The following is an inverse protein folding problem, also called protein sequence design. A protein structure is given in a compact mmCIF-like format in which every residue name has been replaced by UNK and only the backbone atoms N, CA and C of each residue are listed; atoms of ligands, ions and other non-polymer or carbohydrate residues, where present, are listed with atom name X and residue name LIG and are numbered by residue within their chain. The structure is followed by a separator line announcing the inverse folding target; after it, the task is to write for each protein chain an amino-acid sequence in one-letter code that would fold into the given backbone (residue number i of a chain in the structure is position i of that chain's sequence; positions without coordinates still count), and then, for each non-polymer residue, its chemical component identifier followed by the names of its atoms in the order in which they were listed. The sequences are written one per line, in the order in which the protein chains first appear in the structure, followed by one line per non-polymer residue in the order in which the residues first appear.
data_IF_018150852810
#
_entry.id   IF_018150852810
#
_cell.length_a   1.000
_cell.length_b   1.000
_cell.length_c   1.000
_cell.angle_alpha   90.00
_cell.angle_beta   90.00
_cell.angle_gamma   90.00
#
_symmetry.space_group_name_H-M   'P 1'
#
loop_
_entity.id
_entity.type
_entity.pdbx_description
1 polymer ?
#
# COMPACT_ATOMS: atom_id res chain seq x y z
N UNK A 1 4.51 -22.61 -6.29
CA UNK A 1 5.35 -22.39 -5.59
C UNK A 1 5.70 -20.84 -5.47
N UNK A 2 5.27 -19.70 -4.65
CA UNK A 2 5.58 -19.01 -3.96
C UNK A 2 7.09 -18.77 -4.16
N UNK A 3 8.21 -17.89 -4.81
CA UNK A 3 9.54 -17.61 -4.90
C UNK A 3 9.78 -17.30 -3.71
N UNK A 4 10.48 -17.12 -2.36
CA UNK A 4 10.79 -16.83 -1.41
C UNK A 4 11.81 -15.93 -1.98
N UNK A 5 11.39 -14.36 -1.40
CA UNK A 5 12.05 -12.78 -1.82
C UNK A 5 13.61 -12.96 -0.79
N UNK A 6 14.63 -12.55 -1.24
CA UNK A 6 15.89 -12.31 -0.34
C UNK A 6 15.68 -11.95 0.35
N UNK A 7 16.95 -11.94 1.61
CA UNK A 7 16.34 -10.77 2.85
C UNK A 7 16.99 -9.08 2.65
N UNK A 8 17.91 -8.93 1.69
CA UNK A 8 17.76 -8.36 0.67
C UNK A 8 16.85 -6.76 0.09
N UNK A 9 15.79 -8.15 -0.57
CA UNK A 9 15.32 -7.07 -1.27
C UNK A 9 14.00 -7.30 -0.34
N UNK A 10 13.80 -7.68 0.93
CA UNK A 10 12.71 -8.12 1.77
C UNK A 10 13.03 -6.28 2.54
N UNK A 11 14.56 -5.94 2.83
CA UNK A 11 14.67 -4.67 3.32
C UNK A 11 14.45 -3.40 2.67
N UNK A 12 15.05 -3.55 0.99
CA UNK A 12 14.63 -2.83 0.16
C UNK A 12 12.94 -2.20 0.06
N UNK A 13 11.80 -4.00 0.23
CA UNK A 13 10.81 -3.17 0.41
C UNK A 13 10.04 -2.26 1.33
N UNK A 14 10.49 -3.29 2.52
CA UNK A 14 10.10 -1.97 3.90
C UNK A 14 10.41 -0.97 3.84
N UNK A 15 11.95 -0.70 3.42
CA UNK A 15 11.81 0.88 3.44
C UNK A 15 11.06 1.67 2.34
N UNK A 16 10.96 1.19 1.18
CA UNK A 16 9.70 1.82 0.09
C UNK A 16 8.59 2.02 0.82
N UNK A 17 8.12 0.97 1.84
CA UNK A 17 6.43 1.12 2.74
C UNK A 17 6.81 2.00 3.40
N UNK A 18 7.92 2.27 4.36
CA UNK A 18 8.00 3.44 5.12
C UNK A 18 8.03 5.48 5.01
N UNK A 19 8.64 4.90 3.38
CA UNK A 19 9.02 6.12 2.50
C UNK A 19 7.32 6.86 2.24
N UNK A 20 6.56 5.32 1.70
CA UNK A 20 5.09 5.73 1.14
C UNK A 20 4.73 6.26 2.11
N UNK A 21 4.57 5.68 3.74
CA UNK A 21 3.75 5.82 5.14
C UNK A 21 3.85 7.68 5.11
N UNK A 22 4.86 7.88 4.87
CA UNK A 22 5.57 9.49 5.22
C UNK A 22 4.58 10.53 3.72
N UNK A 23 4.79 9.49 2.98
CA UNK A 23 4.59 10.81 1.77
C UNK A 23 2.53 10.35 1.35
N UNK A 24 2.29 9.60 2.44
CA UNK A 24 0.27 9.35 2.30
C UNK A 24 0.36 8.30 1.02
N UNK A 25 1.27 7.65 -0.02
CA UNK A 25 1.02 7.02 -1.24
C UNK A 25 0.48 5.65 -0.61
N UNK A 26 -0.27 4.91 -1.28
CA UNK A 26 -0.67 3.45 -1.16
C UNK A 26 0.91 2.75 -0.83
N UNK A 27 0.87 2.19 0.20
CA UNK A 27 1.84 1.29 0.89
C UNK A 27 1.91 -0.10 0.06
N UNK A 28 1.51 -0.78 -0.55
CA UNK A 28 1.58 -1.45 -1.34
C UNK A 28 2.25 -1.21 -3.18
N UNK A 29 1.56 -0.07 -3.27
CA UNK A 29 2.01 -0.37 -5.23
C UNK A 29 2.36 1.43 -5.30
N UNK A 30 3.07 2.33 -4.30
CA UNK A 30 3.24 3.47 -4.79
C UNK A 30 2.01 4.33 -4.98
N UNK A 31 1.01 4.28 -5.80
CA UNK A 31 -0.09 4.66 -6.17
C UNK A 31 -0.79 5.72 -5.79
N UNK A 32 -1.19 7.03 -6.18
CA UNK A 32 -2.09 8.08 -5.38
C UNK A 32 -3.49 7.17 -4.98
N UNK A 33 -3.72 7.35 -3.97
CA UNK A 33 -4.88 7.21 -3.21
C UNK A 33 -6.11 8.12 -3.53
N UNK A 34 -7.06 7.74 -4.06
CA UNK A 34 -8.78 8.31 -5.08
C UNK A 34 -8.87 9.43 -3.92
N UNK A 35 -8.37 9.62 -2.92
CA UNK A 35 -8.85 11.08 -2.03
C UNK A 35 -7.97 12.11 -2.11
N UNK A 36 -6.54 11.71 -2.54
CA UNK A 36 -5.60 12.77 -3.07
C UNK A 36 -5.67 13.11 -4.32
N UNK A 37 -6.63 12.24 -5.61
CA UNK A 37 -6.72 12.79 -6.66
C UNK A 37 -7.23 14.20 -6.97
N UNK A 38 -7.19 15.35 -8.35
CA UNK A 38 -7.51 15.68 -8.56
C UNK A 38 -9.24 15.53 -9.30
N UNK A 39 -9.64 16.21 -9.20
CA UNK A 39 -11.12 16.56 -9.47
C UNK A 39 -11.57 15.71 -10.61
N UNK A 40 -10.75 15.87 -11.42
CA UNK A 40 -11.41 15.22 -12.72
C UNK A 40 -10.87 13.56 -12.73
N UNK A 41 -9.76 13.32 -11.72
CA UNK A 41 -9.37 11.98 -11.72
C UNK A 41 -10.07 10.96 -10.40
N UNK A 42 -10.66 12.33 -9.43
CA UNK A 42 -11.21 11.36 -8.62
C UNK A 42 -13.00 10.52 -8.95
N UNK A 43 -12.80 9.08 -8.65
CA UNK A 43 -14.25 8.37 -8.69
C UNK A 43 -14.59 8.51 -7.45
N UNK A 44 -16.36 9.50 -7.73
CA UNK A 44 -17.36 9.25 -6.78
C UNK A 44 -17.72 7.89 -6.23
N UNK A 45 -17.73 6.26 -7.09
CA UNK A 45 -17.59 5.35 -6.99
C UNK A 45 -16.80 4.48 -6.17
N UNK A 46 -15.91 4.99 -5.69
CA UNK A 46 -14.60 4.75 -4.85
C UNK A 46 -14.35 5.35 -3.41
N UNK A 47 -14.18 4.61 -2.43
CA UNK A 47 -13.90 5.37 -1.25
C UNK A 47 -12.51 5.88 -1.66
N UNK A 48 -12.02 7.63 -0.69
CA UNK A 48 -10.68 8.60 -0.69
C UNK A 48 -9.51 7.15 -0.58
N UNK A 49 -9.92 6.09 0.59
CA UNK A 49 -9.18 5.46 0.56
C UNK A 49 -8.51 4.13 -0.75
N UNK A 50 -9.17 4.19 -1.67
CA UNK A 50 -9.07 3.15 -2.69
C UNK A 50 -8.23 3.49 -3.54
N UNK A 51 -7.15 2.44 -4.31
CA UNK A 51 -6.21 3.13 -5.00
C UNK A 51 -6.46 2.04 -6.40
N UNK A 52 -6.34 2.93 -7.20
CA UNK A 52 -6.61 2.37 -8.15
C UNK A 52 -5.98 1.57 -9.30
N UNK A 53 -4.81 1.62 -9.29
CA UNK A 53 -3.37 1.38 -9.50
C UNK A 53 -3.81 -0.33 -9.07
N UNK A 54 -3.85 -1.04 -8.12
CA UNK A 54 -3.95 -2.05 -7.41
C UNK A 54 -5.13 -2.29 -7.11
N UNK A 55 -6.18 -1.78 -7.24
CA UNK A 55 -7.49 -2.08 -7.07
C UNK A 55 -7.57 -2.21 -4.99
N UNK A 56 -6.62 -1.47 -3.89
CA UNK A 56 -7.14 -1.81 -2.99
C UNK A 56 -7.65 -0.77 -1.93
N UNK A 57 -8.36 -0.68 -1.48
CA UNK A 57 -9.33 -0.02 0.08
C UNK A 57 -7.39 -0.15 1.02
N UNK A 58 -7.00 1.27 1.25
CA UNK A 58 -6.71 0.91 2.20
C UNK A 58 -7.03 2.76 3.64
N UNK A 59 -7.39 2.53 4.21
CA UNK A 59 -7.84 3.57 5.51
C UNK A 59 -6.78 4.09 5.82
N UNK A 60 -6.41 4.80 5.08
CA UNK A 60 -5.42 6.42 5.73
C UNK A 60 -5.72 6.93 7.23
N UNK A 61 -7.39 6.89 7.22
CA UNK A 61 -7.78 8.00 7.90
C UNK A 61 -7.89 7.21 9.61
N UNK A 62 -8.37 5.90 10.09
CA UNK A 62 -8.40 4.90 10.75
C UNK A 62 -7.55 4.58 11.62
N UNK A 63 -6.79 3.77 10.10
CA UNK A 63 -5.82 2.70 10.27
C UNK A 63 -4.29 2.79 9.73
N UNK A 64 -3.99 3.62 9.75
CA UNK A 64 -2.33 3.75 8.58
C UNK A 64 -1.10 3.42 8.98
N UNK A 65 -1.46 3.55 10.24
CA UNK A 65 -0.18 2.72 10.80
C UNK A 65 -0.28 1.11 11.38
N UNK A 66 -1.42 0.65 11.12
CA UNK A 66 -1.71 -0.67 11.52
C UNK A 66 -1.98 -1.12 9.90
N UNK A 67 -1.93 -0.60 9.08
CA UNK A 67 -1.80 -0.70 7.34
C UNK A 67 -0.54 -0.88 7.12
N UNK A 68 0.36 -0.34 7.83
CA UNK A 68 1.92 -0.07 7.12
C UNK A 68 2.37 -1.32 7.86
N UNK A 69 2.13 -1.44 9.18
CA UNK A 69 2.56 -2.42 9.47
C UNK A 69 1.95 -4.35 8.82
N UNK A 70 0.86 -4.24 8.39
CA UNK A 70 0.40 -5.22 7.98
C UNK A 70 1.06 -5.13 6.63
N UNK A 71 1.85 -4.57 5.75
CA UNK A 71 1.93 -4.06 4.59
C UNK A 71 3.60 -4.85 5.00
N UNK A 72 4.04 -4.66 5.99
CA UNK A 72 5.67 -4.89 6.35
C UNK A 72 5.39 -6.29 6.42
N UNK A 73 4.55 -6.77 7.38
CA UNK A 73 4.34 -8.09 8.01
C UNK A 73 4.17 -8.90 6.60
N UNK A 74 3.55 -9.26 6.02
CA UNK A 74 3.48 -9.41 4.62
C UNK A 74 4.82 -9.13 3.75
N UNK A 75 5.77 -8.38 3.75
CA UNK A 75 6.81 -8.37 3.42
C UNK A 75 7.93 -9.76 4.01
N UNK A 76 7.50 -9.50 5.53
CA UNK A 76 8.42 -10.10 6.10
C UNK A 76 8.14 -11.93 6.15
N UNK A 77 7.02 -12.28 5.75
CA UNK A 77 6.06 -13.80 5.77
C UNK A 77 6.28 -13.87 4.24
N UNK A 78 6.61 -13.28 3.22
CA UNK A 78 6.68 -13.67 1.54
C UNK A 78 5.38 -14.21 1.21
N UNK A 79 4.10 -13.22 1.91
CA UNK A 79 3.32 -13.75 1.30
C UNK A 79 2.09 -12.57 0.66
N UNK A 80 1.65 -13.15 -0.24
CA UNK A 80 1.02 -12.24 -1.02
C UNK A 80 0.03 -11.03 -0.60
N UNK A 81 0.29 -9.89 -0.79
CA UNK A 81 -0.81 -8.82 -0.89
C UNK A 81 -1.91 -8.89 -1.03
N UNK A 82 -2.23 -9.88 -2.16
CA UNK A 82 -4.29 -10.28 -2.06
C UNK A 82 -4.29 -11.50 -1.09
N UNK A 83 -5.24 -11.95 -0.90
CA UNK A 83 -6.15 -13.09 -0.45
C UNK A 83 -6.40 -13.71 -1.58
#
# INVERSE_FOLDING_TARGET
MVRKINNRKKVELIAEILDRYDDGECLYCGGTLNGDLESDDFDEGYSDDWCDNCAKEIDPHDDWDEACLLAIDKVIHDEPFKA
#
